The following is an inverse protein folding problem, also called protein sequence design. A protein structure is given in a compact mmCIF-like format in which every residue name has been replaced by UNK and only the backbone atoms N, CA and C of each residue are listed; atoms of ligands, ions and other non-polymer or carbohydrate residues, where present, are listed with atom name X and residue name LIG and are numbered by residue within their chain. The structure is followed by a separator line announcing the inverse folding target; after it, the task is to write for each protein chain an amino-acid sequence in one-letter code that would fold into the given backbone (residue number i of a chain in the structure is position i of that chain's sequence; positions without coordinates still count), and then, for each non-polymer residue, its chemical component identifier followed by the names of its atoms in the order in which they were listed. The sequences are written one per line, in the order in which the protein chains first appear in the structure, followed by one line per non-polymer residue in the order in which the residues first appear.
data_IF_980730143763
#
_entry.id   IF_980730143763
#
_cell.length_a   1.000
_cell.length_b   1.000
_cell.length_c   1.000
_cell.angle_alpha   90.00
_cell.angle_beta   90.00
_cell.angle_gamma   90.00
#
_symmetry.space_group_name_H-M   'P 1'
#
loop_
_entity.id
_entity.type
_entity.pdbx_description
1 polymer ?
#
# COMPACT_ATOMS: atom_id res chain seq x y z
N UNK A 1 6.78 -16.27 -15.17
CA UNK A 1 5.85 -15.11 -15.13
C UNK A 1 6.82 -14.21 -14.86
N UNK A 2 6.17 -12.91 -15.88
CA UNK A 2 7.04 -11.97 -16.66
C UNK A 2 7.16 -10.90 -14.68
N UNK A 3 8.27 -10.78 -14.50
CA UNK A 3 8.70 -9.55 -13.45
C UNK A 3 8.26 -8.55 -14.00
N UNK A 4 7.79 -7.83 -15.14
CA UNK A 4 7.76 -6.23 -15.19
C UNK A 4 5.92 -6.26 -14.72
N UNK A 5 5.31 -6.96 -14.65
CA UNK A 5 3.64 -7.44 -15.20
C UNK A 5 3.39 -7.03 -13.20
N UNK A 6 4.09 -8.29 -12.65
CA UNK A 6 3.98 -8.49 -11.16
C UNK A 6 4.41 -6.52 -10.42
N UNK A 7 5.14 -6.32 -10.78
CA UNK A 7 6.30 -5.14 -10.46
C UNK A 7 4.84 -3.85 -10.54
N UNK A 8 4.06 -3.40 -12.07
CA UNK A 8 3.06 -2.63 -12.09
C UNK A 8 2.07 -2.80 -11.52
N UNK A 9 1.64 -4.09 -11.63
CA UNK A 9 0.33 -5.04 -10.43
C UNK A 9 0.94 -4.13 -8.95
N UNK A 10 1.84 -4.40 -8.51
CA UNK A 10 2.22 -3.87 -7.21
C UNK A 10 2.48 -2.35 -6.57
N UNK A 11 2.73 -1.53 -7.94
CA UNK A 11 2.56 -0.24 -7.43
C UNK A 11 1.37 0.09 -7.96
N UNK A 12 0.43 -0.11 -8.28
CA UNK A 12 -1.23 -0.05 -8.71
C UNK A 12 -1.66 -0.19 -7.39
N UNK A 13 -1.39 -1.27 -6.67
CA UNK A 13 -2.15 -1.78 -5.43
C UNK A 13 -1.43 -0.68 -4.27
N UNK A 14 -0.40 -0.08 -4.42
CA UNK A 14 -0.07 0.94 -3.22
C UNK A 14 -0.81 1.96 -3.12
N UNK A 15 -0.96 2.96 -4.42
CA UNK A 15 -1.31 3.59 -4.64
C UNK A 15 -3.00 4.11 -4.54
N UNK A 16 -3.40 2.44 -5.19
CA UNK A 16 -4.88 2.52 -4.19
C UNK A 16 -5.16 2.58 -3.14
N UNK A 17 -4.56 1.90 -2.11
CA UNK A 17 -4.14 1.64 -0.91
C UNK A 17 -4.14 3.11 -0.31
N UNK A 18 -3.07 4.05 -0.88
CA UNK A 18 -2.89 5.49 -0.53
C UNK A 18 -3.92 6.45 -1.17
N UNK A 19 -4.84 6.12 -1.97
CA UNK A 19 -5.59 6.99 -2.00
C UNK A 19 -6.63 6.52 -1.20
N UNK A 20 -6.96 5.43 -0.80
CA UNK A 20 -8.54 4.76 0.36
C UNK A 20 -7.64 5.37 1.48
N UNK A 21 -6.72 5.61 2.11
CA UNK A 21 -6.09 6.15 3.42
C UNK A 21 -6.09 7.45 3.36
N UNK A 22 -6.10 8.13 2.47
CA UNK A 22 -6.16 9.95 2.55
C UNK A 22 -7.33 10.00 2.63
N UNK A 23 -8.50 9.71 1.68
CA UNK A 23 -9.61 9.44 1.45
C UNK A 23 -10.03 9.25 2.56
N UNK A 24 -9.90 7.84 3.40
CA UNK A 24 -10.52 7.62 4.82
C UNK A 24 -10.06 8.36 5.91
N UNK A 25 -8.43 8.85 5.60
CA UNK A 25 -8.42 9.95 6.92
C UNK A 25 -8.91 11.41 6.96
N UNK A 26 -10.02 11.91 5.72
CA UNK A 26 -10.85 13.05 6.12
C UNK A 26 -12.21 12.66 6.71
N UNK A 27 -12.12 11.55 6.80
CA UNK A 27 -13.41 10.56 7.69
C UNK A 27 -13.86 10.37 8.87
N UNK A 28 -12.24 10.44 9.58
CA UNK A 28 -11.86 9.91 11.08
C UNK A 28 -11.49 11.12 11.39
N UNK A 29 -11.86 11.08 13.23
CA UNK A 29 -11.35 12.60 13.66
C UNK A 29 -10.15 12.63 14.66
N UNK A 30 -9.36 10.86 14.28
CA UNK A 30 -8.17 10.44 14.74
C UNK A 30 -7.76 9.64 13.78
N UNK A 31 -5.89 9.84 13.88
CA UNK A 31 -5.13 8.64 12.76
C UNK A 31 -5.29 7.05 13.66
N UNK A 32 -5.70 6.81 15.04
CA UNK A 32 -5.70 5.35 15.77
C UNK A 32 -7.18 5.21 15.42
N UNK A 33 -7.93 5.06 14.59
CA UNK A 33 -9.37 4.43 13.93
C UNK A 33 -8.55 3.01 12.98
N UNK A 34 -9.34 2.12 13.62
CA UNK A 34 -8.87 0.67 13.22
C UNK A 34 -8.54 0.20 11.64
N UNK A 35 -9.43 0.48 11.32
CA UNK A 35 -9.73 0.97 9.52
C UNK A 35 -8.46 1.25 8.87
N UNK A 36 -7.91 3.03 9.66
CA UNK A 36 -6.94 3.45 9.09
C UNK A 36 -5.35 2.67 9.60
N UNK A 37 -5.65 2.15 10.63
CA UNK A 37 -4.65 1.11 10.99
C UNK A 37 -4.15 0.08 9.58
N UNK A 38 -4.84 -0.45 9.91
CA UNK A 38 -5.10 -1.87 9.46
C UNK A 38 -4.47 -1.55 7.75
N UNK A 39 -5.29 -0.75 6.73
CA UNK A 39 -4.88 0.04 5.99
C UNK A 39 -3.39 0.34 5.57
N UNK A 40 -2.57 1.11 7.10
CA UNK A 40 -1.30 1.01 7.28
C UNK A 40 -0.65 -0.33 6.71
N UNK A 41 -0.91 -0.48 7.97
CA UNK A 41 -0.02 -1.99 7.67
C UNK A 41 -0.12 -2.61 6.42
N UNK A 42 -1.10 -2.61 5.62
CA UNK A 42 -1.30 -3.08 4.11
C UNK A 42 -0.43 -2.58 3.67
N UNK A 43 -0.56 -1.23 3.85
CA UNK A 43 0.70 -0.39 2.57
C UNK A 43 1.77 -0.64 2.89
N UNK A 44 2.44 -0.88 4.41
CA UNK A 44 3.45 -1.45 4.70
C UNK A 44 4.37 -2.38 4.23
N UNK A 45 3.27 -3.57 4.22
CA UNK A 45 3.68 -4.88 3.80
C UNK A 45 3.48 -4.56 2.54
N UNK A 46 3.04 -4.21 1.38
CA UNK A 46 3.06 -4.00 -0.24
C UNK A 46 4.49 -2.93 -0.49
N UNK A 47 4.67 -2.10 0.23
CA UNK A 47 5.86 -1.69 0.24
C UNK A 47 6.80 -2.20 0.38
N UNK A 48 7.05 -3.11 1.83
CA UNK A 48 7.93 -4.38 2.06
C UNK A 48 8.58 -4.88 0.22
N UNK A 49 7.57 -5.63 0.19
CA UNK A 49 7.46 -6.34 -0.93
C UNK A 49 7.74 -5.78 -2.00
N UNK A 50 7.34 -4.36 -2.43
CA UNK A 50 7.99 -3.72 -3.62
C UNK A 50 9.53 -3.27 -3.38
N UNK A 51 10.24 -3.14 -1.94
CA UNK A 51 11.30 -3.40 -1.95
C UNK A 51 12.46 -4.34 -1.80
N UNK A 52 11.79 -5.53 -1.68
CA UNK A 52 12.22 -7.02 -2.09
C UNK A 52 12.55 -7.03 -3.28
N UNK A 53 11.49 -7.13 -4.08
CA UNK A 53 10.81 -7.64 -5.92
C UNK A 53 12.61 -6.33 -6.41
N UNK A 54 12.15 -4.72 -6.00
CA UNK A 54 13.22 -4.09 -6.51
C UNK A 54 14.91 -3.96 -6.18
N UNK A 55 15.01 -4.91 -4.74
CA UNK A 55 16.07 -5.02 -4.49
C UNK A 55 17.14 -6.09 -5.09
N UNK A 56 15.89 -7.33 -5.44
CA UNK A 56 16.76 -8.28 -5.83
C UNK A 56 16.45 -8.18 -7.29
N UNK A 57 16.13 -7.44 -8.33
CA UNK A 57 16.46 -6.95 -9.41
C UNK A 57 17.58 -6.30 -10.09
#
# INVERSE_FOLDING_TARGET
MDMSKQMLVLVKEIDAIRITMYEFSKKVDNLSDPLLVQLSQLLDEKLNTYNEVCSAA
#
